data_IF_639574043163
#
_entry.id   IF_639574043163
#
_cell.length_a   1.000
_cell.length_b   1.000
_cell.length_c   1.000
_cell.angle_alpha   90.00
_cell.angle_beta   90.00
_cell.angle_gamma   90.00
#
_symmetry.space_group_name_H-M   'P 1'
#
loop_
_entity.id
_entity.type
_entity.pdbx_description
1 polymer ?
#
# COMPACT_ATOMS: atom_id res chain seq x y z
N UNK A 1 -0.47 4.21 7.49
CA UNK A 1 -0.40 4.72 6.75
C UNK A 1 -1.65 5.65 6.27
N UNK A 2 -2.92 4.52 6.43
CA UNK A 2 -4.44 5.62 6.01
C UNK A 2 -4.86 7.10 7.05
N UNK A 3 -4.28 6.38 7.90
CA UNK A 3 -4.30 8.04 9.10
C UNK A 3 -4.06 8.85 8.67
N UNK A 4 -2.23 8.77 7.93
CA UNK A 4 -1.25 9.77 7.21
C UNK A 4 -2.41 10.52 6.24
N UNK A 5 -2.87 9.82 4.76
CA UNK A 5 -4.03 10.32 4.20
C UNK A 5 -4.93 11.27 4.70
N UNK A 6 -5.64 10.60 5.87
CA UNK A 6 -6.66 11.31 6.33
C UNK A 6 -6.11 12.89 6.49
N UNK A 7 -4.94 12.53 7.55
CA UNK A 7 -4.39 14.06 7.96
C UNK A 7 -4.16 14.64 7.11
N UNK A 8 -2.98 14.60 6.09
CA UNK A 8 -3.15 15.44 4.82
C UNK A 8 -4.66 16.38 3.83
N UNK A 9 -5.34 15.33 3.98
CA UNK A 9 -6.55 15.44 3.28
C UNK A 9 -7.23 16.84 4.40
N UNK A 10 -6.86 16.85 5.64
CA UNK A 10 -7.62 17.86 6.56
C UNK A 10 -7.00 18.53 6.39
N UNK A 11 -5.25 18.89 6.44
CA UNK A 11 -4.42 20.07 6.41
C UNK A 11 -4.86 20.61 4.85
N UNK A 12 -5.13 19.71 3.80
CA UNK A 12 -5.05 20.50 2.50
C UNK A 12 -6.64 21.20 2.83
N UNK A 13 -7.79 20.57 3.51
CA UNK A 13 -8.98 21.43 3.77
C UNK A 13 -9.07 22.55 4.37
N UNK A 14 -8.10 22.61 5.54
CA UNK A 14 -7.68 23.50 6.47
C UNK A 14 -6.79 24.66 6.32
N UNK A 15 -6.16 24.54 5.27
CA UNK A 15 -5.55 25.55 4.23
C UNK A 15 -6.61 26.54 2.92
N UNK A 16 -7.26 25.93 2.85
CA UNK A 16 -8.57 26.36 1.75
C UNK A 16 -7.96 26.27 0.42
N UNK A 17 -7.27 25.37 0.02
CA UNK A 17 -6.45 24.95 -1.24
C UNK A 17 -7.87 24.33 -1.55
N UNK A 18 -7.95 23.05 -0.73
CA UNK A 18 -8.85 21.72 -1.43
C UNK A 18 -10.39 21.91 -0.47
N UNK A 19 -10.96 20.89 -1.25
CA UNK A 19 -12.16 20.26 -0.28
C UNK A 19 -12.02 19.11 0.23
N UNK A 20 -12.94 18.96 1.36
CA UNK A 20 -12.39 17.81 2.25
C UNK A 20 -12.70 16.45 1.60
N UNK A 21 -11.77 15.72 0.95
CA UNK A 21 -12.09 14.28 0.46
C UNK A 21 -13.03 13.80 1.94
N UNK A 22 -13.33 12.90 1.18
CA UNK A 22 -14.12 11.81 1.83
C UNK A 22 -13.48 10.88 2.56
N UNK A 23 -13.36 10.25 3.90
CA UNK A 23 -12.65 9.79 4.65
C UNK A 23 -12.18 8.32 3.98
N UNK A 24 -12.66 7.63 3.47
CA UNK A 24 -12.92 6.37 2.88
C UNK A 24 -11.75 6.51 2.15
N UNK A 25 -11.66 7.02 0.92
CA UNK A 25 -10.87 7.64 -0.22
C UNK A 25 -9.17 8.25 0.10
N UNK A 26 -9.55 8.90 1.62
CA UNK A 26 -8.18 9.38 2.50
C UNK A 26 -6.86 8.45 2.39
N UNK A 27 -8.12 7.24 3.25
CA UNK A 27 -7.39 6.50 3.81
C UNK A 27 -7.27 4.94 2.13
N UNK A 28 -7.98 5.24 1.17
CA UNK A 28 -7.48 3.89 0.44
C UNK A 28 -5.95 4.55 -0.24
N UNK A 29 -5.88 6.02 -0.44
CA UNK A 29 -4.46 6.39 -0.74
C UNK A 29 -3.47 6.39 -0.13
N UNK A 30 -3.17 5.94 1.46
CA UNK A 30 -2.62 5.96 2.31
C UNK A 30 -1.88 4.11 2.02
N UNK A 31 -3.48 3.30 1.94
CA UNK A 31 -3.45 2.08 2.16
C UNK A 31 -2.65 1.35 0.98
N UNK A 32 -3.12 2.07 -0.17
CA UNK A 32 -2.57 1.79 -1.35
C UNK A 32 -0.41 1.66 -1.51
N UNK A 33 -0.46 2.89 -1.17
CA UNK A 33 1.11 3.17 -1.00
C UNK A 33 1.82 2.85 -0.05
N UNK A 34 1.27 1.75 0.99
CA UNK A 34 1.83 1.23 2.33
C UNK A 34 2.09 -0.53 1.46
N UNK A 35 0.69 -1.10 0.70
CA UNK A 35 0.56 -2.45 0.14
C UNK A 35 1.93 -2.21 -0.36
N UNK A 36 1.84 -1.31 -1.02
CA UNK A 36 3.31 -1.33 -2.43
C UNK A 36 4.53 -1.93 -1.86
N UNK A 37 4.79 -0.72 -0.62
CA UNK A 37 6.08 -0.84 0.17
C UNK A 37 6.10 -1.96 0.47
N UNK A 38 5.30 -3.32 1.62
CA UNK A 38 5.15 -4.29 2.25
C UNK A 38 5.60 -5.23 1.05
N UNK A 39 4.83 -5.39 0.08
CA UNK A 39 5.00 -5.75 -1.46
C UNK A 39 6.13 -5.94 -1.98
N UNK A 40 7.27 -5.01 -1.85
CA UNK A 40 8.00 -4.96 -2.63
C UNK A 40 9.20 -4.81 -1.71
N UNK A 41 9.20 -4.99 -0.31
CA UNK A 41 10.30 -4.90 0.87
C UNK A 41 10.12 -6.34 1.14
N UNK A 42 9.52 -6.85 0.65
CA UNK A 42 9.71 -8.56 1.07
C UNK A 42 10.59 -9.40 1.30
N UNK A 43 11.58 -9.36 0.90
CA UNK A 43 13.14 -9.55 0.86
C UNK A 43 14.08 -9.02 2.15
N UNK A 44 13.91 -7.80 2.31
CA UNK A 44 14.72 -6.89 3.18
C UNK A 44 13.93 -7.10 4.53
N UNK A 45 12.53 -6.69 4.47
CA UNK A 45 11.86 -7.37 6.23
C UNK A 45 11.69 -8.84 6.53
N UNK A 46 11.98 -9.60 5.81
CA UNK A 46 12.61 -11.03 5.80
C UNK A 46 13.73 -11.55 6.65
N UNK A 47 14.55 -11.09 5.93
CA UNK A 47 16.23 -11.02 6.16
C UNK A 47 16.51 -9.84 7.14
N UNK A 48 15.39 -9.24 8.08
CA UNK A 48 16.11 -8.24 9.21
C UNK A 48 16.46 -9.54 10.09
N UNK A 49 17.35 -8.72 11.14
CA UNK A 49 18.15 -8.98 12.25
C UNK A 49 17.92 -8.06 13.27
N UNK A 50 17.88 -8.49 14.53
CA UNK A 50 17.82 -10.07 14.93
C UNK A 50 16.69 -10.81 14.59
N UNK A 51 15.67 -10.50 14.08
CA UNK A 51 14.39 -11.04 13.98
C UNK A 51 13.69 -10.27 12.96
N UNK A 52 13.15 -11.46 11.78
CA UNK A 52 12.46 -11.06 10.76
C UNK A 52 10.77 -10.19 10.82
N UNK A 53 10.89 -8.98 10.22
CA UNK A 53 9.57 -8.53 10.31
C UNK A 53 8.54 -8.78 9.19
N UNK A 54 7.35 -9.01 9.61
CA UNK A 54 6.65 -10.01 8.89
C UNK A 54 5.17 -9.33 8.78
N UNK A 55 5.13 -8.56 7.17
CA UNK A 55 3.49 -7.49 7.23
C UNK A 55 2.72 -8.63 6.54
N UNK A 56 2.98 -9.26 5.44
CA UNK A 56 2.23 -10.41 4.67
C UNK A 56 1.39 -11.15 5.64
N UNK A 57 0.15 -11.04 5.22
CA UNK A 57 -0.47 -11.58 6.40
C UNK A 57 -1.01 -12.82 6.04
N UNK A 58 -1.16 -13.70 7.13
CA UNK A 58 -1.43 -15.12 7.23
C UNK A 58 -2.34 -15.87 6.08
N UNK A 59 -3.45 -15.39 5.85
CA UNK A 59 -4.53 -15.94 5.65
C UNK A 59 -4.40 -16.18 3.85
N UNK A 60 -2.89 -14.81 3.24
CA UNK A 60 -3.04 -14.77 2.20
C UNK A 60 -1.83 -15.63 2.20
N UNK A 61 -0.52 -15.75 2.50
CA UNK A 61 0.47 -16.29 2.37
C UNK A 61 0.17 -18.23 2.67
N UNK A 62 -0.35 -18.44 3.69
CA UNK A 62 -0.51 -19.73 4.11
C UNK A 62 -1.60 -20.67 3.24
N UNK A 63 -2.06 -19.89 2.03
CA UNK A 63 -2.10 -21.03 0.89
C UNK A 63 -1.22 -21.32 0.40
N UNK A 64 0.21 -20.67 0.18
CA UNK A 64 1.40 -21.45 -0.63
C UNK A 64 2.37 -21.71 0.09
N UNK A 65 2.39 -21.44 1.46
CA UNK A 65 3.74 -21.93 2.42
C UNK A 65 3.55 -22.24 3.53
N UNK A 66 4.03 -23.10 4.32
CA UNK A 66 3.50 -22.97 5.80
C UNK A 66 4.22 -22.00 6.93
N UNK A 67 5.04 -21.54 6.20
CA UNK A 67 5.98 -20.07 6.83
C UNK A 67 6.36 -19.20 5.92
N UNK A 68 6.05 -17.62 5.90
CA UNK A 68 6.57 -16.48 5.25
C UNK A 68 7.60 -16.70 4.62
N UNK A 69 9.00 -17.16 5.88
CA UNK A 69 9.87 -17.09 5.03
C UNK A 69 10.24 -18.12 4.01
N UNK A 70 9.78 -19.50 4.05
CA UNK A 70 9.80 -20.11 3.29
C UNK A 70 10.14 -19.94 1.82
N UNK A 71 9.03 -18.82 0.99
CA UNK A 71 8.92 -18.00 0.15
C UNK A 71 9.95 -17.43 -0.21
N UNK A 72 11.40 -17.27 0.22
CA UNK A 72 12.32 -16.67 -0.44
C UNK A 72 13.54 -17.47 -0.93
N UNK A 73 12.92 -18.94 -0.43
CA UNK A 73 14.16 -20.19 -1.19
C UNK A 73 13.60 -20.39 -2.84
N UNK A 74 14.81 -20.35 -3.39
CA UNK A 74 14.46 -20.57 -5.01
C UNK A 74 13.65 -22.10 -4.84
N UNK A 75 13.44 -22.68 -4.50
CA UNK A 75 12.65 -24.54 -4.62
C UNK A 75 11.10 -23.80 -4.52
N UNK A 76 10.64 -22.88 -3.98
CA UNK A 76 9.51 -22.33 -3.56
C UNK A 76 9.28 -21.01 -4.70
N UNK A 77 9.72 -20.60 -5.67
CA UNK A 77 9.50 -19.21 -6.81
C UNK A 77 8.17 -19.55 -7.01
N UNK A 78 7.69 -20.53 -7.62
CA UNK A 78 6.27 -20.73 -8.01
C UNK A 78 5.43 -20.26 -7.57
N UNK A 79 5.32 -20.60 -5.77
CA UNK A 79 4.31 -20.30 -5.13
C UNK A 79 4.67 -18.87 -4.52
N UNK A 80 5.44 -18.45 -4.53
CA UNK A 80 6.33 -17.04 -4.30
C UNK A 80 5.61 -16.12 -5.27
N UNK A 81 5.66 -16.12 -6.48
CA UNK A 81 5.04 -15.59 -7.47
C UNK A 81 3.40 -15.43 -7.41
N UNK A 82 3.05 -16.87 -6.99
CA UNK A 82 1.65 -17.00 -7.12
C UNK A 82 1.08 -16.41 -5.17
N UNK A 83 1.91 -15.98 -4.60
CA UNK A 83 1.14 -15.56 -3.55
C UNK A 83 1.49 -13.63 -3.38
N UNK A 84 2.65 -13.74 -4.29
CA UNK A 84 3.12 -12.16 -4.90
C UNK A 84 1.76 -11.29 -5.84
N UNK A 85 1.04 -12.16 -6.79
CA UNK A 85 -0.23 -12.14 -7.10
C UNK A 85 -1.05 -11.89 -6.61
N UNK A 86 -1.34 -12.81 -5.25
CA UNK A 86 -2.67 -12.53 -4.51
C UNK A 86 -2.39 -11.21 -3.58
N UNK A 87 -1.24 -11.09 -2.97
CA UNK A 87 -0.94 -9.88 -2.40
C UNK A 87 -0.96 -8.39 -3.54
N UNK A 88 -0.75 -8.46 -4.59
CA UNK A 88 -0.81 -7.67 -5.82
C UNK A 88 -2.31 -7.25 -6.21
N UNK A 89 -3.05 -8.21 -6.18
CA UNK A 89 -4.20 -8.23 -6.05
C UNK A 89 -4.80 -7.56 -5.02
N UNK A 90 -5.01 -7.68 -3.94
CA UNK A 90 -5.11 -6.93 -2.67
C UNK A 90 -4.79 -5.90 -2.61
N UNK A 91 -3.76 -5.18 -2.85
CA UNK A 91 -3.70 -3.81 -2.98
C UNK A 91 -4.58 -3.17 -4.31
N UNK A 92 -4.38 -3.69 -5.29
CA UNK A 92 -5.24 -3.30 -6.67
C UNK A 92 -7.04 -2.89 -6.11
N UNK A 93 -7.04 -3.11 -5.35
CA UNK A 93 -8.76 -2.81 -4.61
C UNK A 93 -8.68 -1.77 -4.15
N UNK A 94 -7.92 -0.81 -3.93
CA UNK A 94 -7.77 0.52 -3.75
C UNK A 94 -7.28 1.39 -4.86
N UNK A 95 -7.19 1.39 -6.04
CA UNK A 95 -6.33 1.96 -7.38
C UNK A 95 -7.34 2.89 -7.78
N UNK A 96 -8.72 2.23 -7.68
CA UNK A 96 -9.96 2.58 -8.36
C UNK A 96 -10.28 4.43 -7.68
N UNK A 97 -10.39 3.89 -6.17
CA UNK A 97 -10.11 5.13 -4.76
C UNK A 97 -9.13 6.22 -4.88
N UNK A 98 -7.63 5.69 -5.00
CA UNK A 98 -7.15 6.50 -5.57
C UNK A 98 -7.28 7.71 -6.47
N UNK A 99 -7.57 7.10 -7.82
CA UNK A 99 -7.70 7.44 -8.91
C UNK A 99 -9.07 8.44 -8.53
N UNK A 100 -10.19 8.65 -8.17
CA UNK A 100 -11.01 9.18 -7.76
C UNK A 100 -10.89 10.42 -6.74
N UNK A 101 -9.51 9.74 -5.28
CA UNK A 101 -9.31 11.20 -4.80
C UNK A 101 -8.54 11.98 -5.86
N UNK A 102 -7.43 11.54 -6.29
CA UNK A 102 -6.82 12.33 -7.39
C UNK A 102 -6.98 12.59 -8.29
N UNK A 103 -8.66 12.72 -9.29
CA UNK A 103 -9.55 13.36 -10.24
C UNK A 103 -9.91 14.58 -9.27
N UNK A 104 -10.16 14.60 -7.91
CA UNK A 104 -11.17 15.45 -7.14
C UNK A 104 -10.55 17.33 -6.60
N UNK A 105 -8.82 16.78 -6.74
CA UNK A 105 -7.90 18.12 -6.27
C UNK A 105 -7.86 18.78 -7.05
N UNK A 106 -7.61 20.12 -6.84
CA UNK A 106 -7.29 21.17 -7.42
C UNK A 106 -5.89 22.23 -7.81
N UNK A 107 -5.85 21.87 -6.82
CA UNK A 107 -4.13 22.78 -6.55
C UNK A 107 -3.19 21.86 -7.35
N UNK A 108 -3.14 22.22 -8.26
CA UNK A 108 -1.69 21.90 -8.80
C UNK A 108 -0.92 21.68 -7.74
N UNK A 109 -0.08 22.12 -6.62
CA UNK A 109 0.65 21.57 -6.16
C UNK A 109 0.49 20.49 -5.29
N UNK A 110 -0.73 20.13 -4.69
CA UNK A 110 -1.00 19.23 -4.13
C UNK A 110 -1.44 18.13 -4.74
N UNK A 111 -1.92 18.41 -5.90
CA UNK A 111 -2.12 17.07 -6.96
C UNK A 111 -0.57 16.37 -7.35
N UNK A 112 0.36 17.25 -7.66
CA UNK A 112 1.52 16.72 -7.83
C UNK A 112 2.19 16.16 -6.18
N UNK A 113 2.31 16.41 -5.45
CA UNK A 113 2.48 16.02 -3.82
C UNK A 113 1.59 14.57 -3.82
N UNK A 114 0.46 14.47 -3.65
CA UNK A 114 -0.37 13.11 -3.88
C UNK A 114 -0.21 12.36 -5.12
N UNK A 115 0.30 12.63 -6.23
CA UNK A 115 0.18 11.87 -7.44
C UNK A 115 1.79 11.27 -7.85
N UNK A 116 2.57 11.96 -7.25
CA UNK A 116 4.22 11.23 -7.39
C UNK A 116 4.14 9.94 -6.74
N UNK A 117 3.88 10.12 -5.28
CA UNK A 117 3.95 8.70 -4.56
C UNK A 117 3.19 7.68 -5.05
N UNK A 118 2.13 7.84 -6.08
CA UNK A 118 0.98 6.97 -6.44
C UNK A 118 1.43 5.86 -8.06
N UNK A 119 2.56 6.66 -8.21
CA UNK A 119 2.86 6.55 -9.63
C UNK A 119 4.22 5.52 -9.74
#
# INVERSE_FOLDING_TARGET
AGLVGLGLSKLFHASKLENLAPDSLSNSMGLFLQKINIIRDYLEDINEIPKSRMFWPRHIWSKYANKLEDLKYEENSVKAVQCLNDMVTNALVHAEDCLKYLSALKDHAIFRFCAIPQI
#
